data_IF_519480948348
#
_entry.id   IF_519480948348
#
_cell.length_a   1.000
_cell.length_b   1.000
_cell.length_c   1.000
_cell.angle_alpha   90.00
_cell.angle_beta   90.00
_cell.angle_gamma   90.00
#
_symmetry.space_group_name_H-M   'P 1'
#
loop_
_entity.id
_entity.type
_entity.pdbx_description
1 polymer ?
#
# COMPACT_ATOMS: atom_id res chain seq x y z
N UNK A 1 34.83 45.62 -70.92
CA UNK A 1 34.69 44.46 -71.12
C UNK A 1 35.50 43.31 -70.20
N UNK A 2 35.35 43.65 -68.75
CA UNK A 2 36.37 43.17 -67.62
C UNK A 2 36.11 42.01 -67.04
N UNK A 3 36.49 40.88 -67.24
CA UNK A 3 36.23 39.54 -66.82
C UNK A 3 36.71 39.29 -65.35
N UNK A 4 35.65 38.68 -64.44
CA UNK A 4 36.53 38.98 -62.95
C UNK A 4 36.57 37.51 -62.84
N UNK A 5 37.57 37.10 -62.73
CA UNK A 5 38.06 35.48 -62.53
C UNK A 5 37.75 34.74 -61.46
N UNK A 6 37.16 34.33 -61.05
CA UNK A 6 36.95 33.90 -59.35
C UNK A 6 37.93 32.99 -59.27
N UNK A 7 39.18 33.02 -58.12
CA UNK A 7 39.84 32.40 -57.89
C UNK A 7 39.59 30.60 -57.09
N UNK A 8 39.72 29.23 -57.44
CA UNK A 8 39.23 28.64 -56.94
C UNK A 8 39.46 28.04 -55.59
N UNK A 9 40.91 29.03 -54.75
CA UNK A 9 41.15 28.99 -53.85
C UNK A 9 40.01 29.99 -52.81
N UNK A 10 39.50 30.67 -53.15
CA UNK A 10 38.14 31.63 -52.44
C UNK A 10 37.07 30.68 -52.11
N UNK A 11 36.94 29.99 -53.32
CA UNK A 11 35.75 28.81 -53.07
C UNK A 11 35.98 27.76 -52.00
N UNK A 12 37.11 27.27 -52.04
CA UNK A 12 37.33 26.17 -50.86
C UNK A 12 37.27 26.97 -49.51
N UNK A 13 37.43 28.65 -49.36
CA UNK A 13 37.87 29.00 -48.22
C UNK A 13 35.98 29.00 -47.58
N UNK A 14 35.42 29.44 -48.24
CA UNK A 14 34.23 29.66 -47.74
C UNK A 14 33.39 28.46 -47.77
N UNK A 15 33.32 27.24 -48.35
CA UNK A 15 33.13 25.96 -47.81
C UNK A 15 33.60 25.21 -46.64
N UNK A 16 34.59 25.91 -46.21
CA UNK A 16 35.08 25.60 -44.78
C UNK A 16 34.66 26.18 -43.69
N UNK A 17 34.15 27.33 -43.65
CA UNK A 17 33.37 28.17 -42.81
C UNK A 17 31.74 27.39 -42.30
N UNK A 18 31.31 27.08 -43.88
CA UNK A 18 29.89 26.90 -43.62
C UNK A 18 29.79 25.27 -42.74
N UNK A 19 30.89 23.98 -42.92
CA UNK A 19 30.60 23.29 -41.82
C UNK A 19 30.73 22.88 -40.56
N UNK A 20 31.47 24.41 -40.13
CA UNK A 20 31.49 24.33 -38.42
C UNK A 20 30.23 24.32 -37.69
N UNK A 21 29.08 25.42 -38.72
CA UNK A 21 28.49 25.44 -37.35
C UNK A 21 26.69 24.49 -37.78
N UNK A 22 27.05 23.23 -38.33
CA UNK A 22 25.91 22.42 -37.76
C UNK A 22 25.88 21.41 -36.60
N UNK A 23 27.55 21.27 -36.36
CA UNK A 23 27.96 20.13 -35.06
C UNK A 23 27.30 20.57 -33.31
N UNK A 24 26.59 21.25 -33.47
CA UNK A 24 26.26 21.39 -31.81
C UNK A 24 24.66 21.31 -32.10
N UNK A 25 23.33 21.21 -31.72
CA UNK A 25 22.52 20.99 -30.60
C UNK A 25 22.12 19.40 -30.51
N UNK A 26 22.94 18.74 -30.71
CA UNK A 26 22.38 17.05 -30.67
C UNK A 26 22.72 16.46 -28.99
N UNK A 27 23.20 17.19 -28.27
CA UNK A 27 23.97 17.02 -26.85
C UNK A 27 23.59 17.44 -26.03
N UNK A 28 22.63 18.59 -26.22
CA UNK A 28 21.46 19.35 -24.95
C UNK A 28 20.24 19.01 -25.47
N UNK A 29 19.84 18.09 -26.22
CA UNK A 29 18.19 17.37 -26.06
C UNK A 29 18.24 16.22 -24.87
N UNK A 30 19.53 15.62 -24.99
CA UNK A 30 19.26 14.36 -24.03
C UNK A 30 19.53 14.58 -22.53
N UNK A 31 19.85 15.89 -22.28
CA UNK A 31 19.95 16.26 -20.81
C UNK A 31 18.15 17.30 -20.14
N UNK A 32 17.94 17.14 -21.27
CA UNK A 32 16.22 17.77 -20.76
C UNK A 32 15.32 17.42 -21.17
N UNK A 33 15.41 15.92 -21.53
CA UNK A 33 14.16 14.91 -21.50
C UNK A 33 14.18 14.42 -19.27
N UNK A 34 13.34 15.08 -18.96
CA UNK A 34 12.89 14.95 -17.50
C UNK A 34 13.01 13.65 -17.11
N UNK A 35 13.05 13.05 -16.33
CA UNK A 35 13.21 11.56 -16.41
C UNK A 35 11.41 10.97 -15.74
N UNK A 36 11.14 10.05 -16.26
CA UNK A 36 9.79 9.07 -16.02
C UNK A 36 9.80 8.56 -14.59
N UNK A 37 9.53 8.62 -13.84
CA UNK A 37 9.16 7.90 -12.53
C UNK A 37 7.91 7.16 -13.01
N UNK A 38 7.67 5.72 -13.00
CA UNK A 38 6.28 4.81 -12.68
C UNK A 38 6.61 4.89 -11.49
N UNK A 39 4.95 4.95 -11.15
CA UNK A 39 4.49 4.74 -9.84
C UNK A 39 3.54 4.16 -10.09
N UNK A 40 3.82 2.55 -9.83
CA UNK A 40 2.51 1.09 -10.45
C UNK A 40 1.80 1.34 -8.78
N UNK A 41 1.03 1.08 -8.89
CA UNK A 41 -0.75 0.63 -8.27
C UNK A 41 -0.95 -0.51 -8.30
N UNK A 42 -0.89 -1.10 -7.67
CA UNK A 42 -1.09 -2.87 -8.07
C UNK A 42 -1.99 -3.30 -7.50
N UNK A 43 -3.18 -1.80 -7.66
CA UNK A 43 -4.95 -2.61 -7.15
C UNK A 43 -5.83 -1.60 -8.01
N UNK A 44 -6.88 -1.45 -7.88
CA UNK A 44 -7.52 -0.91 -9.16
C UNK A 44 -7.65 0.74 -8.79
N UNK A 45 -8.00 1.80 -9.77
CA UNK A 45 -8.33 2.78 -9.30
C UNK A 45 -9.30 3.00 -8.85
N UNK A 46 -9.13 3.95 -7.47
CA UNK A 46 -10.21 4.91 -6.91
C UNK A 46 -9.88 3.76 -5.87
N UNK A 47 -9.22 2.68 -5.14
CA UNK A 47 -8.69 2.24 -3.71
C UNK A 47 -7.83 2.98 -2.98
N UNK A 48 -8.11 2.86 -2.21
CA UNK A 48 -7.08 3.84 -0.90
C UNK A 48 -6.00 3.48 -1.44
N UNK A 49 -4.87 3.07 -1.87
CA UNK A 49 -3.57 3.10 -2.69
C UNK A 49 -3.22 3.89 -3.31
N UNK A 50 -4.75 3.72 -4.66
CA UNK A 50 -4.55 4.69 -5.59
C UNK A 50 -4.53 6.08 -5.86
N UNK A 51 -5.77 6.68 -4.98
CA UNK A 51 -5.65 7.73 -4.26
C UNK A 51 -4.64 8.21 -3.17
N UNK A 52 -4.64 7.75 -2.17
CA UNK A 52 -2.78 8.32 -1.94
C UNK A 52 -1.91 8.31 -2.94
N UNK A 53 -1.63 7.56 -4.50
CA UNK A 53 -1.03 7.80 -5.05
C UNK A 53 -0.97 8.84 -5.94
N UNK A 54 -2.67 9.29 -6.21
CA UNK A 54 -2.92 10.60 -6.93
C UNK A 54 -2.95 11.69 -6.06
N UNK A 55 -2.81 11.62 -4.64
CA UNK A 55 -2.52 13.05 -3.63
C UNK A 55 -0.90 12.75 -4.09
N UNK A 56 0.02 12.39 -3.76
CA UNK A 56 1.40 12.57 -3.74
C UNK A 56 2.29 12.46 -4.90
N UNK A 57 1.44 11.66 -5.68
CA UNK A 57 2.31 11.96 -7.06
C UNK A 57 3.00 13.33 -7.82
N UNK A 58 1.65 14.47 -7.55
CA UNK A 58 2.34 15.60 -8.60
C UNK A 58 3.22 16.24 -7.57
N UNK A 59 3.04 16.00 -6.35
CA UNK A 59 4.13 17.01 -5.22
C UNK A 59 5.33 16.21 -5.32
N UNK A 60 5.59 14.78 -5.72
CA UNK A 60 7.07 13.97 -5.98
C UNK A 60 7.11 14.21 -7.13
N UNK A 61 6.40 14.75 -8.13
CA UNK A 61 7.06 14.92 -9.38
C UNK A 61 7.92 16.18 -9.06
N UNK A 62 7.12 16.99 -8.80
CA UNK A 62 7.53 18.84 -8.27
C UNK A 62 9.35 18.46 -7.74
N UNK A 63 8.75 17.80 -6.51
CA UNK A 63 10.66 17.45 -5.61
C UNK A 63 11.37 16.92 -6.26
N UNK A 64 11.19 16.00 -7.01
CA UNK A 64 12.40 14.97 -7.91
C UNK A 64 12.88 15.78 -8.97
N UNK A 65 11.80 16.55 -9.73
CA UNK A 65 12.58 17.33 -10.97
C UNK A 65 11.89 15.73 -11.69
N UNK A 66 10.70 14.64 -12.17
CA UNK A 66 11.07 13.85 -12.66
C UNK A 66 9.07 13.97 -12.93
N UNK A 67 9.07 13.78 -14.24
CA UNK A 67 7.54 13.09 -14.41
C UNK A 67 7.02 11.99 -13.82
N UNK A 68 6.02 12.20 -13.23
CA UNK A 68 5.68 10.60 -12.34
C UNK A 68 3.99 10.85 -12.76
N UNK A 69 4.09 8.94 -13.45
CA UNK A 69 3.65 7.98 -14.20
C UNK A 69 2.56 7.30 -13.19
N UNK A 70 1.75 7.28 -12.91
CA UNK A 70 0.72 6.23 -11.85
C UNK A 70 0.21 5.20 -13.19
N UNK A 71 0.34 4.27 -13.14
CA UNK A 71 -0.26 3.19 -13.19
C UNK A 71 -0.69 2.01 -12.31
N UNK A 72 -1.69 1.89 -12.61
CA UNK A 72 -2.50 0.69 -11.98
C UNK A 72 -2.47 -0.68 -12.68
N UNK A 73 -1.75 -1.54 -11.79
CA UNK A 73 -1.68 -3.15 -12.10
C UNK A 73 -2.23 -4.14 -11.27
N UNK A 74 -3.49 -4.29 -11.44
CA UNK A 74 -4.36 -4.86 -10.30
C UNK A 74 -3.92 -6.41 -10.83
N UNK A 75 -4.74 -7.39 -9.61
CA UNK A 75 -4.75 -8.64 -9.79
C UNK A 75 -3.97 -9.59 -8.40
N UNK A 76 -4.75 -10.90 -8.12
CA UNK A 76 -4.26 -11.85 -7.22
C UNK A 76 -3.33 -10.84 -5.54
N UNK A 77 -4.15 -9.54 -5.68
CA UNK A 77 -4.28 -8.96 -4.04
C UNK A 77 -2.89 -8.30 -3.89
N UNK A 78 -2.73 -7.90 -5.12
CA UNK A 78 -1.36 -7.09 -5.73
C UNK A 78 0.16 -7.82 -6.42
N UNK A 79 -0.25 -8.91 -6.12
CA UNK A 79 1.11 -9.82 -6.63
C UNK A 79 1.46 -9.69 -8.02
N UNK A 80 0.30 -9.24 -8.80
CA UNK A 80 0.28 -9.32 -10.33
C UNK A 80 1.55 -7.93 -10.91
N UNK A 81 1.15 -6.60 -10.19
CA UNK A 81 1.89 -5.50 -9.88
C UNK A 81 3.21 -5.34 -9.42
N UNK A 82 3.59 -6.28 -7.79
CA UNK A 82 4.61 -6.42 -7.54
C UNK A 82 5.39 -7.29 -8.03
N UNK A 83 5.14 -8.26 -9.04
CA UNK A 83 5.98 -9.04 -10.00
C UNK A 83 6.15 -8.51 -10.96
N UNK A 84 5.32 -7.29 -11.05
CA UNK A 84 6.51 -6.47 -12.78
C UNK A 84 7.39 -5.92 -11.96
N UNK A 85 6.93 -5.12 -10.80
CA UNK A 85 8.29 -4.07 -10.00
C UNK A 85 9.26 -5.10 -9.68
N UNK A 86 9.34 -5.79 -9.10
CA UNK A 86 10.10 -7.03 -8.68
C UNK A 86 11.31 -7.61 -10.29
N UNK A 87 10.78 -7.45 -11.46
CA UNK A 87 11.47 -8.03 -12.68
C UNK A 87 11.54 -6.77 -13.09
N UNK A 88 11.73 -5.58 -13.30
CA UNK A 88 12.80 -3.85 -13.86
C UNK A 88 13.86 -4.07 -13.14
N UNK A 89 14.95 -3.97 -14.03
CA UNK A 89 15.80 -3.40 -13.65
C UNK A 89 15.52 -1.45 -13.30
N UNK A 90 16.87 -1.36 -12.52
CA UNK A 90 17.09 -0.30 -11.74
C UNK A 90 17.48 0.93 -12.16
N UNK A 91 17.52 0.80 -13.50
CA UNK A 91 17.65 1.86 -14.82
C UNK A 91 16.02 2.36 -15.09
N UNK A 92 14.77 1.04 -14.90
CA UNK A 92 13.65 1.50 -14.98
C UNK A 92 12.39 2.81 -14.51
N UNK A 93 13.20 3.59 -13.80
CA UNK A 93 13.04 4.87 -12.60
C UNK A 93 11.59 4.00 -12.22
N UNK A 94 11.34 2.75 -11.62
CA UNK A 94 9.79 2.63 -11.29
C UNK A 94 9.97 2.28 -9.76
N UNK A 95 8.58 2.55 -9.29
CA UNK A 95 8.57 2.69 -7.61
C UNK A 95 7.12 2.17 -7.58
N UNK A 96 6.45 1.46 -6.22
CA UNK A 96 5.29 0.87 -6.10
C UNK A 96 5.08 1.17 -4.56
N UNK A 97 3.42 1.69 -4.71
CA UNK A 97 2.77 2.10 -3.47
C UNK A 97 2.01 0.15 -3.22
N UNK A 98 2.26 0.15 -2.50
CA UNK A 98 1.52 -1.38 -1.47
C UNK A 98 1.13 -1.29 -0.76
N UNK A 99 0.07 -1.84 -0.48
CA UNK A 99 -0.91 -2.56 0.35
C UNK A 99 -0.25 -3.56 1.37
N UNK A 100 -0.43 -3.87 2.76
CA UNK A 100 0.07 -4.90 3.28
C UNK A 100 -0.70 -6.40 2.30
N UNK A 101 -1.32 -6.51 2.12
CA UNK A 101 -1.08 -7.77 2.21
C UNK A 101 -0.39 -8.15 0.69
N UNK A 102 0.29 -7.10 -0.17
CA UNK A 102 1.64 -7.32 -1.10
C UNK A 102 2.42 -8.01 -0.44
N UNK A 103 2.66 -7.67 0.69
CA UNK A 103 3.94 -8.50 2.03
C UNK A 103 3.77 -9.81 2.22
N UNK A 104 2.55 -9.99 2.63
CA UNK A 104 1.81 -10.83 3.52
C UNK A 104 1.40 -12.22 2.66
N UNK A 105 0.94 -11.68 1.44
CA UNK A 105 0.62 -12.90 0.63
C UNK A 105 1.79 -14.18 0.13
N UNK A 106 3.13 -13.32 -0.35
CA UNK A 106 4.20 -14.22 -0.34
C UNK A 106 4.38 -15.19 0.55
N UNK A 107 4.20 -14.67 1.85
CA UNK A 107 4.32 -15.53 2.96
C UNK A 107 3.36 -16.81 2.98
N UNK A 108 2.09 -16.48 3.06
CA UNK A 108 0.72 -17.37 3.17
C UNK A 108 0.95 -18.26 1.95
N UNK A 109 0.83 -17.70 0.15
CA UNK A 109 1.23 -18.78 -0.80
C UNK A 109 2.43 -19.69 -0.73
N UNK A 110 3.28 -19.62 0.31
CA UNK A 110 4.03 -20.84 0.29
C UNK A 110 4.93 -21.31 -0.88
N UNK A 111 5.86 -20.95 -1.14
CA UNK A 111 6.89 -21.28 -2.04
C UNK A 111 5.93 -20.92 -3.69
N UNK A 112 4.60 -20.65 -4.16
CA UNK A 112 4.10 -19.98 -5.10
C UNK A 112 4.41 -18.61 -5.54
N UNK A 113 5.47 -18.26 -4.73
CA UNK A 113 5.19 -16.84 -4.99
C UNK A 113 6.02 -16.02 -6.10
N UNK A 114 5.53 -15.30 -7.19
CA UNK A 114 6.33 -15.34 -8.51
C UNK A 114 7.45 -14.25 -8.21
N UNK A 115 7.82 -13.46 -6.94
CA UNK A 115 9.32 -13.06 -6.44
C UNK A 115 9.19 -13.30 -4.98
N UNK A 116 10.39 -13.01 -4.50
CA UNK A 116 10.91 -12.92 -2.88
C UNK A 116 10.80 -11.21 -2.02
N UNK A 117 10.13 -10.97 -1.58
CA UNK A 117 10.07 -10.29 -1.19
C UNK A 117 11.61 -9.71 -0.21
N UNK A 118 12.13 -8.64 0.02
CA UNK A 118 13.15 -8.23 0.51
C UNK A 118 14.58 -8.52 -0.58
N UNK A 119 13.77 -9.37 -1.42
CA UNK A 119 15.36 -9.57 -2.60
C UNK A 119 15.44 -9.18 -4.16
N UNK A 120 14.04 -9.11 -4.06
CA UNK A 120 13.69 -8.60 -5.29
C UNK A 120 12.62 -7.58 -5.44
N UNK A 121 12.22 -6.81 -4.70
CA UNK A 121 11.83 -5.77 -4.34
C UNK A 121 12.50 -4.67 -2.55
N UNK A 122 12.57 -3.80 -2.46
CA UNK A 122 13.54 -3.42 -1.83
C UNK A 122 12.59 -2.66 -0.84
N UNK A 123 12.47 -2.34 0.38
CA UNK A 123 11.38 -0.86 0.79
C UNK A 123 12.13 0.27 0.89
N UNK A 124 11.26 1.40 0.30
CA UNK A 124 11.55 2.70 0.28
C UNK A 124 11.00 3.15 1.71
N UNK A 125 10.26 3.28 1.82
CA UNK A 125 9.39 3.79 3.32
C UNK A 125 8.08 3.53 3.75
N UNK A 126 8.15 3.38 4.82
CA UNK A 126 6.09 2.98 4.75
C UNK A 126 5.94 4.53 4.73
N UNK A 127 4.26 4.70 4.02
CA UNK A 127 3.65 5.44 3.79
C UNK A 127 2.48 5.97 5.10
N UNK A 128 1.69 5.02 5.39
CA UNK A 128 0.90 5.73 5.87
C UNK A 128 0.18 4.38 6.87
N UNK A 129 -0.29 4.56 8.18
CA UNK A 129 -0.74 3.22 8.99
C UNK A 129 -2.51 3.79 8.60
N UNK A 130 -3.07 2.70 8.63
CA UNK A 130 -4.57 2.50 8.34
C UNK A 130 -5.48 1.92 9.42
N UNK A 131 -6.04 2.14 10.98
CA UNK A 131 -6.86 1.58 11.83
C UNK A 131 -7.59 0.56 11.37
N UNK A 132 -7.62 -0.34 12.19
CA UNK A 132 -8.60 -1.06 11.75
C UNK A 132 -10.09 -1.07 13.10
N UNK A 133 -11.06 -1.82 13.26
CA UNK A 133 -11.90 -1.64 14.35
C UNK A 133 -12.52 -3.78 13.85
N UNK A 134 -12.99 -3.70 15.09
CA UNK A 134 -13.54 -5.03 15.44
C UNK A 134 -15.21 -4.60 15.29
N UNK A 135 -15.49 -5.47 14.36
CA UNK A 135 -17.42 -4.94 13.87
C UNK A 135 -18.14 -6.30 14.39
N UNK A 136 -18.82 -5.93 14.72
CA UNK A 136 -20.41 -6.96 14.22
C UNK A 136 -21.71 -6.30 13.16
N UNK A 137 -22.49 -7.72 12.95
CA UNK A 137 -23.54 -6.92 12.16
C UNK A 137 -24.52 -6.98 13.45
N UNK A 138 -26.03 -6.62 12.77
CA UNK A 138 -27.31 -6.28 13.76
C UNK A 138 -27.39 -7.72 14.22
N UNK A 139 -27.73 -9.10 13.36
CA UNK A 139 -27.89 -9.86 14.38
C UNK A 139 -27.11 -10.58 15.50
N UNK A 140 -25.92 -10.05 15.99
CA UNK A 140 -24.90 -10.27 17.01
C UNK A 140 -25.59 -9.44 17.92
N UNK A 141 -26.01 -10.25 19.00
CA UNK A 141 -26.32 -9.36 20.26
C UNK A 141 -24.91 -9.29 21.48
N UNK A 142 -23.99 -8.75 21.11
CA UNK A 142 -23.00 -8.26 21.75
C UNK A 142 -22.25 -6.61 21.97
N UNK A 143 -22.30 -6.13 22.99
CA UNK A 143 -21.97 -4.83 22.99
C UNK A 143 -20.84 -4.60 23.37
N UNK A 144 -19.99 -5.92 23.97
CA UNK A 144 -18.72 -5.50 24.31
C UNK A 144 -17.93 -6.57 23.36
N UNK A 145 -16.41 -6.72 22.90
CA UNK A 145 -15.23 -7.29 22.86
C UNK A 145 -15.35 -8.85 23.71
N UNK A 146 -15.71 -8.75 24.58
CA UNK A 146 -15.46 -9.38 26.25
C UNK A 146 -16.88 -10.69 25.43
N UNK A 147 -18.12 -9.86 25.30
CA UNK A 147 -19.31 -10.52 25.01
C UNK A 147 -19.24 -11.19 23.79
N UNK A 148 -18.78 -10.65 22.47
CA UNK A 148 -18.69 -11.24 21.51
C UNK A 148 -17.50 -12.30 21.32
N UNK A 149 -16.75 -12.62 22.17
CA UNK A 149 -15.43 -13.63 22.86
C UNK A 149 -16.32 -15.00 23.29
N UNK A 150 -16.98 -14.53 24.19
CA UNK A 150 -17.91 -15.60 25.44
C UNK A 150 -18.88 -16.03 24.26
N UNK A 151 -19.42 -15.20 23.37
CA UNK A 151 -20.58 -16.09 22.25
C UNK A 151 -20.24 -16.74 21.11
N UNK A 152 -18.78 -16.30 21.11
CA UNK A 152 -17.93 -17.05 20.30
C UNK A 152 -17.48 -18.43 20.30
N UNK A 153 -17.50 -18.12 22.26
CA UNK A 153 -17.21 -19.88 22.60
C UNK A 153 -17.95 -20.69 22.81
N UNK A 154 -19.40 -20.49 23.31
CA UNK A 154 -20.63 -20.97 23.53
C UNK A 154 -21.53 -21.09 22.60
N UNK A 155 -21.51 -20.59 21.13
CA UNK A 155 -21.70 -20.94 20.62
C UNK A 155 -22.03 -22.03 19.80
N UNK A 156 -22.42 -23.09 19.71
CA UNK A 156 -22.63 -24.62 18.64
C UNK A 156 -22.11 -23.68 17.34
N UNK A 157 -21.06 -24.22 16.77
CA UNK A 157 -20.43 -23.77 15.44
C UNK A 157 -19.85 -22.73 15.21
N UNK A 158 -19.71 -21.82 16.35
CA UNK A 158 -19.15 -20.61 16.71
C UNK A 158 -19.89 -19.49 15.65
N UNK A 159 -18.74 -18.46 15.16
CA UNK A 159 -19.41 -17.13 14.56
C UNK A 159 -19.15 -17.32 13.32
N UNK A 160 -19.14 -17.04 12.27
CA UNK A 160 -18.78 -16.70 10.65
C UNK A 160 -18.07 -15.57 10.74
N UNK A 161 -16.92 -15.22 10.44
CA UNK A 161 -15.94 -14.28 10.52
C UNK A 161 -15.77 -14.16 9.09
N UNK A 162 -16.40 -12.84 8.64
CA UNK A 162 -16.42 -12.39 6.74
C UNK A 162 -14.88 -11.42 7.00
N UNK A 163 -14.05 -11.48 5.41
CA UNK A 163 -13.34 -10.98 5.17
C UNK A 163 -12.93 -10.56 3.65
N UNK A 164 -11.92 -9.80 3.48
CA UNK A 164 -12.24 -9.10 2.14
C UNK A 164 -11.60 -10.13 0.97
N UNK A 165 -11.27 -11.43 1.25
CA UNK A 165 -10.63 -12.05 0.48
C UNK A 165 -9.36 -12.66 1.72
N UNK A 166 -8.50 -14.14 1.36
CA UNK A 166 -7.57 -14.60 1.87
C UNK A 166 -6.26 -13.49 1.62
N UNK A 167 -5.31 -13.41 2.77
CA UNK A 167 -4.17 -12.74 2.67
C UNK A 167 -4.63 -11.21 2.73
N UNK A 168 -5.43 -10.82 3.10
CA UNK A 168 -6.02 -9.39 3.50
C UNK A 168 -5.72 -9.02 4.45
N UNK A 169 -5.82 -7.52 4.97
CA UNK A 169 -5.42 -7.37 6.69
C UNK A 169 -6.94 -8.14 7.39
N UNK A 170 -8.12 -8.02 6.92
CA UNK A 170 -9.37 -8.29 7.82
C UNK A 170 -9.31 -9.78 7.66
N UNK A 171 -8.65 -11.09 6.85
CA UNK A 171 -8.16 -12.38 7.14
C UNK A 171 -7.37 -12.54 8.18
N UNK A 172 -5.82 -11.95 8.16
CA UNK A 172 -4.98 -12.41 8.93
C UNK A 172 -5.19 -11.65 10.25
N UNK A 173 -5.86 -10.41 10.45
CA UNK A 173 -6.71 -10.00 11.74
C UNK A 173 -7.46 -10.65 12.31
N UNK A 174 -8.71 -11.63 11.58
CA UNK A 174 -9.69 -12.42 12.25
C UNK A 174 -8.94 -13.22 12.27
N UNK A 175 -7.73 -13.90 11.85
CA UNK A 175 -7.22 -15.60 12.60
C UNK A 175 -6.51 -15.32 13.81
N UNK A 176 -5.83 -14.01 13.58
CA UNK A 176 -5.22 -13.54 15.15
C UNK A 176 -6.03 -13.18 15.86
N UNK A 177 -7.56 -12.75 16.09
CA UNK A 177 -8.34 -12.32 16.55
C UNK A 177 -8.77 -14.05 17.32
N UNK A 178 -9.14 -14.96 16.42
CA UNK A 178 -9.11 -16.41 17.14
C UNK A 178 -8.22 -16.82 17.51
N UNK A 179 -7.10 -16.51 17.61
CA UNK A 179 -5.93 -17.19 18.01
C UNK A 179 -5.91 -16.96 19.48
N UNK A 180 -5.94 -15.64 19.81
CA UNK A 180 -5.67 -14.95 21.10
C UNK A 180 -6.78 -14.91 22.21
N UNK A 181 -8.37 -14.72 21.24
CA UNK A 181 -9.53 -15.14 22.28
C UNK A 181 -9.66 -16.85 22.39
N UNK A 182 -9.34 -17.59 21.79
CA UNK A 182 -9.52 -18.60 21.65
C UNK A 182 -10.91 -19.02 21.52
N UNK A 183 -11.88 -17.96 20.82
CA UNK A 183 -13.17 -18.08 20.31
C UNK A 183 -13.42 -18.95 19.07
N UNK A 184 -14.24 -19.71 18.74
CA UNK A 184 -14.56 -20.15 17.27
C UNK A 184 -15.23 -19.54 16.83
N UNK A 185 -14.51 -19.28 15.67
CA UNK A 185 -14.66 -18.10 14.54
C UNK A 185 -14.39 -19.16 13.19
N UNK A 186 -14.95 -19.33 11.99
CA UNK A 186 -15.09 -20.11 10.88
C UNK A 186 -14.80 -18.51 9.49
N UNK A 187 -13.88 -18.76 9.14
CA UNK A 187 -13.40 -17.47 8.26
C UNK A 187 -14.21 -17.90 6.99
N UNK A 188 -14.56 -16.87 6.49
CA UNK A 188 -15.98 -16.66 5.41
C UNK A 188 -15.29 -15.55 4.57
N UNK A 189 -14.71 -15.69 3.30
CA UNK A 189 -13.86 -15.08 2.52
C UNK A 189 -14.68 -14.36 1.73
N UNK A 190 -14.80 -13.19 0.95
CA UNK A 190 -15.62 -12.37 0.05
C UNK A 190 -14.61 -11.97 -0.83
N UNK A 191 -15.09 -11.06 -2.17
CA UNK A 191 -14.79 -10.68 -2.73
C UNK A 191 -14.47 -8.75 -3.07
N UNK A 192 -13.77 -9.01 -1.93
CA UNK A 192 -13.59 -7.58 -1.44
C UNK A 192 -14.26 -6.63 -0.44
N UNK A 193 -14.00 -6.10 -0.01
CA UNK A 193 -14.22 -4.80 1.37
C UNK A 193 -15.88 -4.34 1.12
N UNK A 194 -16.39 -4.22 0.00
CA UNK A 194 -17.77 -3.58 -0.39
C UNK A 194 -18.73 -5.02 -0.60
N UNK A 195 -18.14 -6.62 -0.53
CA UNK A 195 -19.32 -7.70 -0.29
C UNK A 195 -19.24 -8.17 0.84
N UNK A 196 -17.55 -8.01 1.80
CA UNK A 196 -17.96 -8.45 2.79
C UNK A 196 -18.57 -7.87 3.88
N UNK A 197 -18.90 -6.13 3.62
CA UNK A 197 -19.57 -5.24 4.52
C UNK A 197 -20.98 -5.50 4.57
N UNK A 198 -21.57 -5.55 2.98
CA UNK A 198 -22.82 -5.98 2.87
C UNK A 198 -23.49 -7.39 3.41
N UNK A 199 -22.15 -8.20 3.34
CA UNK A 199 -22.85 -9.65 4.02
C UNK A 199 -23.36 -9.66 5.52
N UNK A 200 -22.20 -9.00 5.89
CA UNK A 200 -22.05 -8.46 7.70
C UNK A 200 -23.39 -7.74 7.85
N UNK A 201 -23.65 -6.51 6.63
CA UNK A 201 -24.65 -5.63 7.15
C UNK A 201 -26.32 -6.50 7.17
N UNK A 202 -26.10 -7.39 6.20
CA UNK A 202 -27.50 -8.27 6.09
C UNK A 202 -27.31 -9.58 6.92
N UNK A 203 -26.80 -9.73 7.69
CA UNK A 203 -26.66 -10.56 9.06
C UNK A 203 -26.46 -12.06 8.31
N UNK A 204 -25.47 -12.18 7.45
CA UNK A 204 -25.05 -13.45 6.44
C UNK A 204 -24.00 -13.75 7.36
N UNK A 205 -23.16 -12.85 7.80
CA UNK A 205 -21.77 -13.01 8.60
C UNK A 205 -21.94 -12.41 10.12
N UNK A 206 -21.17 -12.78 10.54
CA UNK A 206 -21.70 -12.16 12.54
C UNK A 206 -20.44 -11.15 12.78
N UNK A 207 -19.39 -11.31 12.04
CA UNK A 207 -18.39 -10.59 12.57
C UNK A 207 -17.25 -10.18 11.64
N UNK A 208 -16.62 -9.08 11.70
CA UNK A 208 -15.38 -8.71 10.52
C UNK A 208 -14.31 -7.74 10.79
N UNK A 209 -12.75 -8.01 10.88
CA UNK A 209 -11.78 -7.15 11.12
C UNK A 209 -11.78 -6.28 10.02
N UNK A 210 -12.41 -4.59 10.38
CA UNK A 210 -11.58 -4.34 8.77
C UNK A 210 -11.27 -2.75 8.77
N UNK A 211 -10.90 -2.15 8.21
CA UNK A 211 -9.95 -0.99 7.93
C UNK A 211 -11.58 0.39 8.42
N UNK A 212 -10.78 0.84 8.95
CA UNK A 212 -11.89 1.72 9.71
C UNK A 212 -12.51 2.69 8.51
N UNK A 213 -11.48 3.35 7.62
CA UNK A 213 -11.93 3.95 6.66
C UNK A 213 -13.22 3.49 5.33
N UNK A 214 -13.49 2.61 5.07
CA UNK A 214 -14.83 1.77 4.92
C UNK A 214 -15.80 1.45 5.42
N UNK A 215 -15.46 0.91 6.73
CA UNK A 215 -16.85 0.83 7.99
C UNK A 215 -17.73 1.92 8.57
N UNK A 216 -16.43 3.38 8.83
CA UNK A 216 -16.76 4.27 9.15
C UNK A 216 -18.20 5.06 9.17
N UNK A 217 -18.62 4.76 7.55
CA UNK A 217 -20.41 5.67 7.66
C UNK A 217 -21.50 4.34 8.17
N UNK A 218 -21.04 3.09 7.94
CA UNK A 218 -21.83 2.33 8.23
C UNK A 218 -21.83 2.08 10.29
N UNK A 219 -20.96 2.12 11.02
CA UNK A 219 -20.51 2.64 11.81
C UNK A 219 -21.33 3.86 12.74
N UNK A 220 -21.74 4.79 11.69
CA UNK A 220 -22.01 6.02 12.20
C UNK A 220 -23.80 6.03 11.74
N UNK A 221 -23.93 5.38 11.30
CA UNK A 221 -25.56 5.12 10.88
C UNK A 221 -25.74 3.72 11.79
N UNK A 222 -25.14 3.37 12.50
CA UNK A 222 -25.84 1.93 13.33
C UNK A 222 -26.03 1.08 12.19
N UNK A 223 -25.83 1.10 11.39
CA UNK A 223 -25.75 -0.40 10.61
C UNK A 223 -24.88 -1.64 11.21
N UNK A 224 -23.47 -1.34 11.32
CA UNK A 224 -22.59 -2.01 12.29
C UNK A 224 -22.08 -1.59 13.18
N UNK A 225 -21.63 -2.14 14.12
CA UNK A 225 -21.42 -1.63 15.58
C UNK A 225 -20.00 -2.26 15.74
N UNK A 226 -18.79 -1.08 16.18
CA UNK A 226 -17.71 -1.36 16.55
C UNK A 226 -17.66 -1.74 17.89
N UNK A 227 -16.78 -3.11 18.46
CA UNK A 227 -16.77 -3.42 19.67
C UNK A 227 -15.39 -2.64 19.99
N UNK A 228 -14.36 -2.82 19.29
CA UNK A 228 -13.43 -1.94 19.53
C UNK A 228 -12.49 -1.73 18.66
N UNK A 229 -11.65 -0.67 18.32
CA UNK A 229 -10.57 -0.22 17.35
C UNK A 229 -9.04 -0.86 17.51
N UNK A 230 -8.42 -1.30 16.66
CA UNK A 230 -7.26 -2.23 16.97
C UNK A 230 -5.87 -1.98 17.24
N UNK A 231 -6.12 -0.22 16.74
CA UNK A 231 -4.87 0.40 17.09
C UNK A 231 -4.08 0.69 17.90
N UNK A 232 -3.28 0.83 18.86
CA UNK A 232 -2.63 1.29 20.47
C UNK A 232 -3.38 2.33 21.31
N UNK A 233 -3.86 3.31 20.38
CA UNK A 233 -4.95 4.45 20.90
C UNK A 233 -6.74 4.43 20.27
N UNK A 234 -6.89 4.77 20.68
CA UNK A 234 -8.78 4.88 20.45
C UNK A 234 -8.28 6.33 19.23
N UNK A 235 -9.39 5.67 18.08
CA UNK A 235 -9.57 6.54 17.28
C UNK A 235 -10.78 8.05 17.71
N UNK A 236 -10.17 9.08 17.15
CA UNK A 236 -10.80 10.38 17.45
C UNK A 236 -12.09 10.53 16.75
N UNK A 237 -12.37 9.71 15.47
CA UNK A 237 -13.58 9.22 14.82
C UNK A 237 -14.41 8.46 15.41
N UNK A 238 -14.15 8.06 16.38
CA UNK A 238 -14.92 6.64 17.13
C UNK A 238 -14.37 6.97 18.82
N UNK A 239 -14.49 8.13 19.47
CA UNK A 239 -13.80 8.36 21.17
C UNK A 239 -14.47 7.58 22.54
N UNK A 240 -15.73 6.95 21.68
CA UNK A 240 -16.64 5.72 22.89
C UNK A 240 -16.08 4.45 22.64
N UNK A 241 -15.41 4.07 21.03
CA UNK A 241 -15.15 2.53 21.07
C UNK A 241 -13.72 2.48 21.99
N UNK A 242 -13.68 1.37 22.80
CA UNK A 242 -12.15 0.98 23.25
C UNK A 242 -11.28 0.63 22.33
N UNK A 243 -9.93 0.31 22.52
CA UNK A 243 -8.90 -0.54 22.02
C UNK A 243 -9.13 -2.00 22.33
N UNK A 244 -8.56 -2.93 20.91
CA UNK A 244 -8.98 -4.02 21.91
C UNK A 244 -8.03 -4.45 23.17
N UNK A 245 -6.84 -3.52 23.31
CA UNK A 245 -6.11 -4.17 24.47
C UNK A 245 -6.73 -3.61 25.80
N UNK A 246 -7.45 -2.30 25.31
CA UNK A 246 -8.65 -1.89 27.05
C UNK A 246 -9.77 -2.96 27.19
N UNK A 247 -9.89 -3.14 26.05
CA UNK A 247 -11.21 -3.86 25.99
C UNK A 247 -10.91 -5.78 26.65
N UNK A 248 -9.57 -5.82 26.69
CA UNK A 248 -8.63 -6.83 27.60
C UNK A 248 -8.19 -7.94 26.82
N UNK A 249 -8.03 -8.08 25.26
CA UNK A 249 -7.47 -9.06 24.60
C UNK A 249 -5.94 -8.01 24.13
N UNK A 250 -5.32 -8.74 25.23
CA UNK A 250 -3.83 -8.25 24.93
C UNK A 250 -3.26 -8.74 23.97
N UNK A 251 -2.20 -7.77 23.73
CA UNK A 251 -1.62 -7.86 22.11
C UNK A 251 -1.97 -8.13 20.94
N UNK A 252 -3.42 -7.99 21.28
CA UNK A 252 -4.07 -7.59 19.71
C UNK A 252 -4.05 -6.32 19.05
N UNK A 253 -2.91 -5.63 18.79
CA UNK A 253 -2.87 -4.73 17.60
C UNK A 253 -2.40 -4.87 16.58
N UNK A 254 -3.29 -4.15 15.74
CA UNK A 254 -3.49 -4.61 13.90
C UNK A 254 -3.59 -3.10 13.51
N UNK A 255 -3.27 -3.16 12.50
CA UNK A 255 -2.91 -1.73 11.58
C UNK A 255 -2.84 -2.06 10.06
N UNK A 256 -3.58 -1.95 9.52
CA UNK A 256 -2.74 -2.18 7.61
C UNK A 256 -1.98 -1.09 7.55
N UNK A 257 -1.10 -0.94 6.43
CA UNK A 257 -0.43 0.05 6.11
C UNK A 257 -0.37 0.29 4.67
N UNK A 258 0.17 1.12 3.95
CA UNK A 258 0.75 1.25 2.56
C UNK A 258 2.23 1.77 2.87
N UNK A 259 3.00 1.41 1.69
CA UNK A 259 4.68 1.50 1.60
C UNK A 259 4.76 1.29 0.25
N UNK A 260 6.61 2.37 0.41
CA UNK A 260 6.75 2.49 -1.27
C UNK A 260 7.30 1.43 -1.11
N UNK A 261 7.95 0.96 -2.41
CA UNK A 261 8.69 -0.19 -2.80
C UNK A 261 9.57 0.25 -3.85
N UNK A 262 10.83 -0.51 -4.27
CA UNK A 262 11.40 -0.72 -5.65
C UNK A 262 12.15 -1.72 -5.97
N UNK A 263 12.43 -1.67 -6.88
CA UNK A 263 13.45 -3.15 -7.58
C UNK A 263 14.22 -3.38 -6.62
N UNK A 264 14.65 -4.92 -6.44
CA UNK A 264 15.77 -5.12 -5.91
C UNK A 264 17.39 -4.43 -5.84
N UNK A 265 17.28 -4.54 -7.12
CA UNK A 265 18.97 -3.82 -7.86
C UNK A 265 18.81 -2.10 -7.84
N UNK A 266 17.89 -1.20 -7.12
CA UNK A 266 17.77 -0.16 -7.01
C UNK A 266 19.38 0.18 -6.21
N UNK A 267 20.06 1.50 -6.71
CA UNK A 267 20.93 1.68 -5.80
C UNK A 267 20.40 2.56 -4.38
N UNK A 268 21.44 2.06 -3.34
CA UNK A 268 21.15 3.31 -1.56
C UNK A 268 20.99 4.66 -2.11
N UNK A 269 21.57 5.39 -2.68
CA UNK A 269 21.55 6.38 -3.35
C UNK A 269 20.14 7.10 -3.81
N UNK A 270 19.86 6.50 -4.59
CA UNK A 270 18.29 6.74 -4.91
C UNK A 270 17.08 6.34 -3.78
N UNK A 271 17.16 5.20 -2.97
CA UNK A 271 16.54 4.67 -2.16
C UNK A 271 16.19 5.83 -0.90
N UNK A 272 17.25 6.63 -0.78
CA UNK A 272 17.55 7.51 0.27
C UNK A 272 17.00 8.51 -0.50
N UNK A 273 17.24 9.15 -1.38
CA UNK A 273 16.70 10.62 -1.81
C UNK A 273 15.34 10.15 -2.19
N UNK A 274 14.69 9.27 -2.98
CA UNK A 274 13.09 8.66 -2.80
C UNK A 274 12.37 8.89 -1.13
N UNK A 275 13.23 8.38 -0.31
CA UNK A 275 12.82 8.15 1.26
C UNK A 275 12.29 9.59 1.54
N UNK A 276 13.62 10.60 1.62
CA UNK A 276 13.65 11.99 2.22
C UNK A 276 12.39 12.94 1.25
N UNK A 277 12.29 12.57 0.09
CA UNK A 277 11.54 13.29 -1.09
C UNK A 277 9.87 13.29 -0.22
N UNK A 278 9.57 12.07 0.04
CA UNK A 278 8.33 11.27 0.58
C UNK A 278 7.95 11.54 1.75
N UNK A 279 9.27 11.66 2.24
CA UNK A 279 8.93 12.42 3.94
C UNK A 279 8.72 14.11 4.16
N UNK A 280 9.44 14.55 3.08
CA UNK A 280 8.93 15.75 2.70
C UNK A 280 7.91 16.06 2.31
N UNK A 281 7.61 15.07 1.10
CA UNK A 281 5.83 15.69 0.22
C UNK A 281 4.62 14.61 1.99
N UNK A 282 4.87 13.95 2.59
CA UNK A 282 4.04 13.55 3.72
C UNK A 282 4.31 14.61 4.70
N UNK A 283 4.68 15.41 4.82
CA UNK A 283 4.94 16.57 6.11
C UNK A 283 3.85 17.93 5.46
N UNK A 284 3.26 17.75 4.02
CA UNK A 284 2.73 19.30 3.75
C UNK A 284 1.16 19.13 4.04
N UNK A 285 0.85 20.24 4.21
CA UNK A 285 -0.54 20.49 5.48
C UNK A 285 -1.61 19.91 4.51
N UNK A 286 -1.97 20.41 3.41
CA UNK A 286 -2.44 19.16 2.14
C UNK A 286 -2.44 17.69 2.09
N UNK A 287 -1.42 17.40 1.97
CA UNK A 287 -1.30 15.70 2.17
C UNK A 287 -1.69 15.42 3.29
N UNK A 288 -1.51 15.94 4.85
CA UNK A 288 -2.17 15.65 6.04
C UNK A 288 -3.31 15.40 5.96
N UNK A 289 -4.31 16.89 5.57
CA UNK A 289 -5.48 17.16 5.25
C UNK A 289 -6.13 16.08 4.69
N UNK A 290 -5.06 15.37 3.53
CA UNK A 290 -6.10 14.48 2.51
C UNK A 290 -5.91 12.73 3.35
N UNK A 291 -5.26 12.78 3.87
CA UNK A 291 -4.83 11.75 4.29
C UNK A 291 -5.69 11.33 5.63
N UNK A 292 -5.64 12.07 6.55
CA UNK A 292 -6.41 12.37 7.58
C UNK A 292 -8.10 12.11 7.24
N UNK A 293 -8.21 12.68 5.96
CA UNK A 293 -9.96 12.35 5.60
C UNK A 293 -10.04 10.79 5.35
N UNK A 294 -8.84 10.23 5.26
CA UNK A 294 -9.02 8.85 4.76
C UNK A 294 -8.86 8.24 5.93
N UNK A 295 -8.78 8.47 7.19
CA UNK A 295 -8.15 7.55 8.49
C UNK A 295 -7.08 6.85 8.69
N UNK A 296 -6.20 7.75 7.54
CA UNK A 296 -5.25 7.43 7.22
C UNK A 296 -3.53 8.68 8.47
N UNK A 297 -2.46 7.63 8.71
CA UNK A 297 -1.45 8.43 9.66
C UNK A 297 -0.36 8.18 9.15
N UNK A 298 0.22 9.13 8.92
CA UNK A 298 1.54 9.30 8.40
C UNK A 298 2.57 8.64 9.45
N UNK A 299 3.55 7.37 8.98
CA UNK A 299 4.05 6.24 8.92
C UNK A 299 5.64 6.58 8.57
N UNK A 300 6.34 7.71 7.52
CA UNK A 300 7.33 7.67 7.15
C UNK A 300 8.56 7.87 8.03
N UNK A 301 9.44 6.68 7.66
CA UNK A 301 10.83 6.75 8.56
C UNK A 301 11.81 6.36 7.52
N UNK A 302 13.14 6.47 8.23
CA UNK A 302 14.34 5.97 7.60
C UNK A 302 14.37 4.22 6.58
N UNK A 303 15.19 4.19 5.51
CA UNK A 303 14.82 3.25 5.22
C UNK A 303 15.14 1.88 5.94
N UNK A 304 16.14 1.74 6.57
CA UNK A 304 16.71 0.55 7.46
C UNK A 304 15.26 0.24 8.50
N UNK A 305 15.06 1.47 9.05
CA UNK A 305 13.74 1.43 9.63
C UNK A 305 12.45 0.91 9.47
N UNK A 306 12.23 1.03 8.31
CA UNK A 306 10.88 0.87 7.72
C UNK A 306 11.23 -0.70 7.20
N UNK A 307 12.37 -1.09 6.64
CA UNK A 307 12.62 -2.22 6.40
C UNK A 307 12.58 -3.51 7.66
N UNK A 308 12.94 -3.17 8.94
CA UNK A 308 13.34 -3.30 9.76
C UNK A 308 11.58 -3.70 10.40
N UNK A 309 10.85 -2.78 10.83
CA UNK A 309 9.30 -3.02 10.66
C UNK A 309 8.67 -3.93 9.41
N UNK A 310 8.94 -3.50 8.46
CA UNK A 310 8.11 -4.82 7.43
C UNK A 310 8.54 -6.26 7.56
N UNK A 311 10.13 -6.48 7.85
CA UNK A 311 10.57 -7.63 7.99
C UNK A 311 9.76 -8.44 9.34
N UNK A 312 9.50 -7.15 10.31
CA UNK A 312 8.44 -8.13 11.62
C UNK A 312 7.43 -8.28 11.09
N UNK A 313 6.70 -7.39 10.56
CA UNK A 313 5.17 -7.78 10.12
C UNK A 313 5.23 -9.00 9.24
N UNK A 314 6.04 -9.26 7.99
CA UNK A 314 5.93 -10.75 7.55
C UNK A 314 6.02 -11.68 8.48
N UNK A 315 6.72 -11.39 9.64
CA UNK A 315 7.69 -12.64 10.32
C UNK A 315 6.02 -12.89 11.39
N UNK A 316 5.31 -11.55 11.66
CA UNK A 316 4.33 -11.94 12.60
C UNK A 316 3.49 -12.61 11.64
N UNK A 317 2.82 -12.27 10.97
CA UNK A 317 1.70 -12.77 10.13
C UNK A 317 2.35 -14.43 9.50
N UNK A 318 3.11 -14.82 9.40
CA UNK A 318 3.67 -16.14 8.93
C UNK A 318 3.56 -16.72 10.07
N UNK A 319 3.27 -16.89 11.45
CA UNK A 319 3.21 -17.18 12.33
C UNK A 319 1.53 -17.65 12.51
N UNK A 320 0.87 -16.51 12.71
CA UNK A 320 -0.49 -16.36 12.44
C UNK A 320 -1.43 -17.10 11.59
N UNK A 321 -1.15 -17.16 10.29
CA UNK A 321 -1.40 -17.91 8.81
C UNK A 321 -0.77 -18.99 8.26
N UNK A 322 -0.67 -20.20 9.00
CA UNK A 322 0.87 -20.83 8.06
C UNK A 322 0.66 -20.66 6.91
N UNK A 323 1.66 -21.27 6.27
CA UNK A 323 1.95 -21.65 4.95
C UNK A 323 0.43 -21.98 4.52
N UNK A 324 0.17 -22.00 2.94
CA UNK A 324 -0.44 -22.93 2.20
C UNK A 324 -2.08 -22.95 2.77
N UNK A 325 -2.53 -22.24 3.84
CA UNK A 325 -3.68 -22.15 4.45
C UNK A 325 -4.88 -21.64 3.49
N UNK A 326 -4.45 -20.97 1.95
CA UNK A 326 -5.50 -20.13 1.05
C UNK A 326 -5.45 -21.08 0.27
N UNK A 327 -5.39 -22.52 -0.05
CA UNK A 327 -5.75 -23.44 -0.54
C UNK A 327 -6.40 -24.41 -0.27
N UNK A 328 -7.60 -24.46 0.67
CA UNK A 328 -8.37 -24.85 1.41
C UNK A 328 -10.19 -24.49 1.01
#
# INVERSE_FOLDING_TARGET
MSRFACSRRTLLRLIATSAAAIASPVIAQDAARAKTLKLVVPFPPGGSTDLLARIMGPRLAQRLGETVVIENKAGAGGNIGASLVAAEPASANTVMFAATSVIINPTIQAGNSPFQIFRDLVPVTRLVDIPCAILVGPSVNAASLGELIALAKSRPGGLNMASAGFGTIPHVAGELLKSLSGGAFTHVPHKGQAEMLRELIGGRTDVAVDLLAGSLQHIESGRLRALAVTSTRRQEALPGVPTAEEAGLKGYVVSAHQSMWAPGSTPRGRLDQLNRVVAEVMREPEVLQAISKMMMTPATGPVDEAEKYLRAEVSRWAQVVPAGSAAQ
#
